data_IF_691596360529
#
_entry.id   IF_691596360529
#
_cell.length_a   1.000
_cell.length_b   1.000
_cell.length_c   1.000
_cell.angle_alpha   90.00
_cell.angle_beta   90.00
_cell.angle_gamma   90.00
#
_symmetry.space_group_name_H-M   'P 1'
#
loop_
_entity.id
_entity.type
_entity.pdbx_description
1 polymer ?
2 water ?
#
# COMPACT_ATOMS: atom_id res chain seq x y z
N UNK A 2 -14.20 1.80 7.66
CA UNK A 2 -13.18 2.21 6.65
C UNK A 2 -11.82 1.65 7.04
N UNK A 3 -11.17 0.99 6.08
CA UNK A 3 -9.89 0.34 6.35
C UNK A 3 -8.80 1.36 6.69
N UNK A 4 -7.98 1.01 7.68
CA UNK A 4 -6.93 1.89 8.17
C UNK A 4 -5.68 1.71 7.31
N UNK A 5 -5.64 2.42 6.20
CA UNK A 5 -4.49 2.33 5.30
C UNK A 5 -3.23 2.91 5.95
N UNK A 6 -3.40 3.90 6.82
CA UNK A 6 -2.22 4.54 7.39
C UNK A 6 -1.43 3.50 8.19
N UNK A 7 -2.14 2.72 9.02
CA UNK A 7 -1.51 1.64 9.81
C UNK A 7 -0.84 0.57 8.94
N UNK A 8 -1.50 0.20 7.85
CA UNK A 8 -0.94 -0.72 6.86
C UNK A 8 0.38 -0.21 6.30
N UNK A 9 0.43 1.03 5.83
CA UNK A 9 1.70 1.54 5.29
C UNK A 9 2.79 1.64 6.34
N UNK A 10 2.42 2.06 7.55
CA UNK A 10 3.36 2.15 8.66
C UNK A 10 3.98 0.78 8.96
N UNK A 11 3.13 -0.25 8.96
CA UNK A 11 3.56 -1.63 9.17
C UNK A 11 4.44 -2.19 8.06
N UNK A 12 4.33 -1.60 6.87
CA UNK A 12 5.18 -1.94 5.74
C UNK A 12 6.57 -1.29 5.83
N UNK A 13 6.74 -0.33 6.73
CA UNK A 13 8.01 0.36 6.87
C UNK A 13 8.10 1.64 6.08
N UNK A 14 6.95 2.12 5.58
CA UNK A 14 6.90 3.38 4.85
C UNK A 14 7.08 4.54 5.85
N UNK A 15 7.81 5.57 5.43
CA UNK A 15 8.06 6.77 6.23
C UNK A 15 6.74 7.49 6.54
N UNK A 16 6.64 8.13 7.71
CA UNK A 16 5.36 8.73 8.13
C UNK A 16 4.73 9.72 7.13
N UNK A 17 5.53 10.56 6.48
CA UNK A 17 4.96 11.50 5.49
C UNK A 17 4.30 10.80 4.31
N UNK A 18 5.01 9.82 3.77
CA UNK A 18 4.45 9.06 2.69
C UNK A 18 3.25 8.28 3.14
N UNK A 19 3.21 7.82 4.39
CA UNK A 19 2.02 7.10 4.86
C UNK A 19 0.76 7.96 4.70
N UNK A 20 0.85 9.25 5.04
CA UNK A 20 -0.28 10.18 4.93
C UNK A 20 -0.74 10.31 3.47
N UNK A 21 0.22 10.59 2.59
CA UNK A 21 -0.06 10.79 1.17
C UNK A 21 -0.69 9.55 0.53
N UNK A 22 -0.10 8.38 0.79
CA UNK A 22 -0.62 7.15 0.20
C UNK A 22 -1.99 6.82 0.75
N UNK A 23 -2.23 7.13 2.02
CA UNK A 23 -3.56 6.86 2.59
C UNK A 23 -4.62 7.70 1.89
N UNK A 24 -4.33 8.98 1.69
CA UNK A 24 -5.25 9.88 0.99
C UNK A 24 -5.57 9.32 -0.40
N UNK A 25 -4.54 8.86 -1.09
CA UNK A 25 -4.69 8.31 -2.44
C UNK A 25 -5.47 7.02 -2.47
N UNK A 26 -5.17 6.08 -1.58
CA UNK A 26 -5.92 4.82 -1.50
C UNK A 26 -7.39 5.04 -1.17
N UNK A 27 -7.65 5.93 -0.21
CA UNK A 27 -9.03 6.29 0.13
C UNK A 27 -9.77 6.91 -1.06
N UNK A 28 -9.16 7.89 -1.72
CA UNK A 28 -9.79 8.55 -2.85
C UNK A 28 -10.10 7.57 -3.98
N UNK A 29 -9.14 6.69 -4.26
CA UNK A 29 -9.26 5.74 -5.36
C UNK A 29 -10.07 4.48 -5.04
N UNK A 30 -10.70 4.44 -3.87
CA UNK A 30 -11.64 3.37 -3.48
C UNK A 30 -10.97 2.01 -3.27
N UNK A 31 -9.74 2.02 -2.76
CA UNK A 31 -9.09 0.75 -2.44
C UNK A 31 -9.59 0.23 -1.10
N UNK A 32 -9.87 -1.07 -1.05
CA UNK A 32 -10.39 -1.69 0.18
C UNK A 32 -9.54 -2.90 0.58
N UNK A 33 -9.75 -3.39 1.80
CA UNK A 33 -8.96 -4.52 2.31
C UNK A 33 -9.08 -5.79 1.43
N UNK A 34 -10.28 -6.03 0.90
CA UNK A 34 -10.54 -7.24 0.11
C UNK A 34 -9.80 -7.23 -1.21
N UNK A 35 -9.35 -6.05 -1.62
CA UNK A 35 -8.57 -5.93 -2.85
C UNK A 35 -7.09 -6.16 -2.67
N UNK A 36 -6.63 -6.33 -1.44
CA UNK A 36 -5.20 -6.50 -1.19
C UNK A 36 -4.54 -7.64 -1.97
N UNK A 37 -5.23 -8.80 -2.13
CA UNK A 37 -4.58 -9.85 -2.92
C UNK A 37 -4.35 -9.45 -4.38
N UNK A 38 -5.09 -8.46 -4.86
CA UNK A 38 -5.02 -8.07 -6.27
C UNK A 38 -3.98 -6.99 -6.54
N UNK A 39 -3.45 -6.40 -5.47
CA UNK A 39 -2.48 -5.32 -5.58
C UNK A 39 -1.17 -5.85 -6.17
N UNK A 40 -0.67 -5.15 -7.17
CA UNK A 40 0.62 -5.48 -7.78
C UNK A 40 1.47 -4.24 -7.98
N UNK A 41 2.68 -4.42 -8.49
CA UNK A 41 3.59 -3.28 -8.64
C UNK A 41 3.07 -2.18 -9.55
N UNK A 42 2.43 -2.58 -10.66
CA UNK A 42 1.90 -1.65 -11.65
C UNK A 42 0.86 -0.71 -11.02
N UNK A 43 -0.05 -1.31 -10.26
CA UNK A 43 -1.10 -0.58 -9.58
C UNK A 43 -0.52 0.37 -8.56
N UNK A 44 0.46 -0.08 -7.78
CA UNK A 44 1.06 0.81 -6.79
C UNK A 44 1.74 2.00 -7.46
N UNK A 45 2.31 1.76 -8.63
CA UNK A 45 2.95 2.84 -9.38
C UNK A 45 1.90 3.85 -9.86
N UNK A 46 0.78 3.33 -10.38
CA UNK A 46 -0.38 4.16 -10.76
C UNK A 46 -0.89 5.02 -9.60
N UNK A 47 -0.94 4.41 -8.40
CA UNK A 47 -1.37 5.08 -7.16
C UNK A 47 -0.34 6.04 -6.54
N UNK A 48 0.81 6.17 -7.19
CA UNK A 48 1.80 7.18 -6.82
C UNK A 48 2.86 6.83 -5.79
N UNK A 49 3.03 5.54 -5.49
CA UNK A 49 4.05 5.14 -4.51
C UNK A 49 5.44 5.29 -5.09
N UNK A 50 6.36 5.78 -4.25
CA UNK A 50 7.78 5.86 -4.61
C UNK A 50 8.34 4.44 -4.80
N UNK A 51 9.35 4.28 -5.65
CA UNK A 51 9.79 2.92 -6.00
C UNK A 51 10.18 2.06 -4.80
N UNK A 52 10.86 2.67 -3.84
CA UNK A 52 11.21 2.02 -2.57
C UNK A 52 9.98 1.53 -1.80
N UNK A 53 8.94 2.35 -1.78
CA UNK A 53 7.72 2.01 -1.07
C UNK A 53 6.96 0.91 -1.78
N UNK A 54 7.01 0.90 -3.11
CA UNK A 54 6.43 -0.22 -3.90
C UNK A 54 7.04 -1.55 -3.43
N UNK A 55 8.37 -1.59 -3.34
CA UNK A 55 9.10 -2.79 -2.88
C UNK A 55 8.65 -3.23 -1.50
N UNK A 56 8.63 -2.29 -0.54
CA UNK A 56 8.24 -2.55 0.86
C UNK A 56 6.85 -3.10 0.94
N UNK A 57 5.93 -2.46 0.23
CA UNK A 57 4.52 -2.85 0.30
C UNK A 57 4.33 -4.23 -0.32
N UNK A 58 4.94 -4.46 -1.48
CA UNK A 58 4.83 -5.77 -2.13
C UNK A 58 5.47 -6.90 -1.32
N UNK A 59 6.59 -6.62 -0.67
CA UNK A 59 7.26 -7.60 0.20
C UNK A 59 6.29 -8.01 1.34
N UNK A 60 5.64 -7.01 1.94
CA UNK A 60 4.63 -7.25 2.99
C UNK A 60 3.44 -8.07 2.52
N UNK A 61 2.88 -7.70 1.37
CA UNK A 61 1.72 -8.40 0.82
C UNK A 61 2.06 -9.83 0.41
N UNK A 62 3.23 -10.02 -0.20
CA UNK A 62 3.65 -11.38 -0.59
C UNK A 62 3.78 -12.27 0.63
N UNK A 63 4.35 -11.73 1.71
CA UNK A 63 4.46 -12.46 2.98
C UNK A 63 3.08 -12.76 3.55
N UNK A 64 2.18 -11.78 3.50
CA UNK A 64 0.81 -11.93 4.00
C UNK A 64 0.08 -13.07 3.29
N UNK A 65 0.18 -13.08 1.96
CA UNK A 65 -0.58 -14.03 1.16
C UNK A 65 0.15 -15.32 0.83
N UNK A 66 1.32 -15.49 1.44
CA UNK A 66 2.11 -16.71 1.31
C UNK A 66 2.74 -16.93 -0.05
N UNK A 67 3.08 -15.84 -0.74
CA UNK A 67 3.71 -15.93 -2.05
C UNK A 67 5.22 -16.08 -1.93
#
# INVERSE_FOLDING_TARGET
NKYDWFEFFLNCGVDVSNCQRYTINFDREQLTEDMMPDINNSMLRTLGLREGDIVRVMKHLDKKFGRENIAS
#
